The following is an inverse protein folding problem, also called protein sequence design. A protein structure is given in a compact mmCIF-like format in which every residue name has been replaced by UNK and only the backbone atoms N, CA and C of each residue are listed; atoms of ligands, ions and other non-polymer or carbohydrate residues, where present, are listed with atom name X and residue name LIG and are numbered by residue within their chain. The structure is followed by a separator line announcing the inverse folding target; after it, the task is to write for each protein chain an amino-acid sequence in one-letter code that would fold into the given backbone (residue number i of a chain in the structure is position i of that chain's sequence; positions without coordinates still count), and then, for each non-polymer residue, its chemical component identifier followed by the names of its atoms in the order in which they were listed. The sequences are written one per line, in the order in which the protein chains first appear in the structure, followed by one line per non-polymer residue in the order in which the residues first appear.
data_IF_902099432107
#
_entry.id   IF_902099432107
#
_cell.length_a   1.000
_cell.length_b   1.000
_cell.length_c   1.000
_cell.angle_alpha   90.00
_cell.angle_beta   90.00
_cell.angle_gamma   90.00
#
_symmetry.space_group_name_H-M   'P 1'
#
loop_
_entity.id
_entity.type
_entity.pdbx_description
1 polymer ?
#
# COMPACT_ATOMS: atom_id res chain seq x y z
N UNK A 1 -24.93 25.21 -14.71
CA UNK A 1 -25.27 24.01 -13.48
C UNK A 1 -24.04 23.09 -13.35
N UNK A 2 -22.80 22.66 -12.97
CA UNK A 2 -21.80 21.77 -12.92
C UNK A 2 -22.79 20.27 -12.33
N UNK A 3 -23.00 19.67 -12.55
CA UNK A 3 -23.66 17.77 -12.48
C UNK A 3 -22.60 17.77 -11.80
N UNK A 4 -22.79 17.76 -10.32
CA UNK A 4 -22.40 17.04 -9.01
C UNK A 4 -21.75 15.41 -9.32
N UNK A 5 -20.27 15.11 -9.79
CA UNK A 5 -19.59 14.00 -10.12
C UNK A 5 -20.33 13.23 -8.80
N UNK A 6 -20.98 11.93 -8.87
CA UNK A 6 -21.39 10.72 -8.37
C UNK A 6 -20.46 10.32 -7.63
N UNK A 7 -20.45 10.67 -6.39
CA UNK A 7 -19.24 9.78 -5.26
C UNK A 7 -19.91 8.65 -4.83
N UNK A 8 -19.46 7.58 -5.59
CA UNK A 8 -19.47 5.93 -4.84
C UNK A 8 -17.71 6.15 -4.16
N UNK A 9 -17.71 6.83 -2.77
CA UNK A 9 -17.06 6.16 -1.74
C UNK A 9 -17.05 4.84 -0.86
N UNK A 10 -16.91 3.53 -1.64
CA UNK A 10 -17.41 2.21 -1.10
C UNK A 10 -16.14 1.48 -1.89
N UNK A 11 -15.67 1.57 -2.70
CA UNK A 11 -14.41 0.61 -3.32
C UNK A 11 -13.02 1.44 -2.85
N UNK A 12 -12.15 0.59 -2.19
CA UNK A 12 -11.14 0.87 -1.68
C UNK A 12 -10.09 0.95 -3.03
N UNK A 13 -9.60 1.50 -3.33
CA UNK A 13 -8.22 1.90 -4.71
C UNK A 13 -6.73 1.19 -3.84
N UNK A 14 -5.95 0.38 -4.22
CA UNK A 14 -4.84 -0.31 -4.02
C UNK A 14 -4.12 0.38 -4.89
N UNK A 15 -2.64 0.55 -4.17
CA UNK A 15 -1.49 0.68 -5.04
C UNK A 15 -0.65 0.19 -4.37
N UNK A 16 0.04 -0.72 -5.55
CA UNK A 16 1.20 -1.61 -5.15
C UNK A 16 2.73 -0.97 -5.64
N UNK A 17 3.37 -1.29 -4.88
CA UNK A 17 5.17 -1.08 -4.92
C UNK A 17 5.83 -1.90 -6.33
N UNK A 18 7.05 -1.55 -6.41
CA UNK A 18 7.83 -2.03 -7.25
C UNK A 18 8.04 -3.37 -6.99
N UNK A 19 8.49 -3.61 -5.49
CA UNK A 19 8.94 -4.50 -5.02
C UNK A 19 7.93 -6.20 -5.02
N UNK A 20 7.08 -6.10 -5.59
CA UNK A 20 5.53 -6.77 -5.43
C UNK A 20 5.34 -7.15 -6.89
N UNK A 21 6.14 -6.48 -7.83
CA UNK A 21 5.89 -7.08 -9.23
C UNK A 21 4.77 -6.28 -9.91
N UNK A 22 4.51 -6.45 -11.20
CA UNK A 22 3.91 -5.46 -12.08
C UNK A 22 2.66 -6.37 -12.74
N UNK A 23 2.79 -7.73 -12.34
CA UNK A 23 2.27 -8.94 -12.90
C UNK A 23 1.36 -10.07 -11.72
N UNK A 24 2.08 -11.02 -11.85
CA UNK A 24 1.76 -12.03 -11.06
C UNK A 24 0.59 -11.34 -9.75
N UNK A 25 1.11 -11.03 -9.01
CA UNK A 25 0.52 -10.45 -7.34
C UNK A 25 -0.80 -9.33 -8.35
N UNK A 26 -0.49 -8.39 -8.96
CA UNK A 26 -1.22 -7.73 -9.19
C UNK A 26 -2.91 -8.67 -9.97
N UNK A 27 -2.48 -9.35 -11.15
CA UNK A 27 -3.54 -10.41 -11.67
C UNK A 27 -4.16 -10.96 -10.60
N UNK A 28 -3.67 -11.48 -10.02
CA UNK A 28 -3.87 -12.51 -8.69
C UNK A 28 -5.22 -12.05 -8.03
N UNK A 29 -4.78 -10.38 -7.45
CA UNK A 29 -5.27 -9.45 -6.59
C UNK A 29 -6.79 -9.31 -7.15
N UNK A 30 -6.82 -8.58 -8.18
CA UNK A 30 -7.49 -8.40 -9.31
C UNK A 30 -8.81 -9.62 -9.73
N UNK A 31 -8.42 -10.83 -9.82
CA UNK A 31 -9.28 -12.33 -9.93
C UNK A 31 -9.81 -11.84 -9.06
N UNK A 32 -9.04 -11.95 -7.85
CA UNK A 32 -10.16 -12.15 -6.08
C UNK A 32 -11.12 -10.89 -6.34
N UNK A 33 -11.17 -9.55 -7.28
CA UNK A 33 -11.85 -8.62 -6.90
C UNK A 33 -11.30 -7.14 -6.05
N UNK A 34 -10.08 -6.96 -6.13
CA UNK A 34 -9.43 -6.18 -5.39
C UNK A 34 -9.45 -4.82 -6.90
N UNK A 35 -9.45 -3.68 -5.97
CA UNK A 35 -9.09 -2.45 -7.64
C UNK A 35 -7.73 -2.38 -7.34
N UNK A 36 -7.03 -2.45 -8.20
CA UNK A 36 -5.51 -1.49 -7.37
C UNK A 36 -5.10 -0.91 -8.92
N UNK A 37 -4.12 -0.33 -8.70
CA UNK A 37 -3.28 0.13 -9.58
C UNK A 37 -1.50 0.04 -9.32
N UNK A 38 -1.11 -0.42 -10.20
CA UNK A 38 0.99 -0.82 -10.02
C UNK A 38 1.52 0.08 -10.17
N UNK A 39 2.65 0.59 -10.17
CA UNK A 39 3.79 1.55 -10.23
C UNK A 39 3.79 1.45 -11.76
N UNK A 40 3.62 0.31 -12.44
CA UNK A 40 4.06 0.82 -13.95
C UNK A 40 3.35 0.84 -14.64
N UNK A 41 2.22 0.62 -14.24
CA UNK A 41 0.41 1.23 -14.93
C UNK A 41 0.72 2.92 -14.95
N UNK A 42 0.85 3.57 -13.78
CA UNK A 42 0.93 4.59 -13.20
C UNK A 42 1.49 5.95 -14.25
N UNK A 43 3.17 5.03 -13.95
CA UNK A 43 4.17 6.11 -14.46
C UNK A 43 4.90 5.92 -15.74
N UNK A 44 4.15 4.38 -16.29
CA UNK A 44 5.33 3.45 -16.68
C UNK A 44 6.05 2.71 -16.80
N UNK A 45 6.99 1.57 -17.28
CA UNK A 45 7.83 0.99 -17.06
C UNK A 45 8.81 1.79 -16.74
N UNK A 46 9.33 2.72 -17.56
CA UNK A 46 10.81 3.22 -18.05
C UNK A 46 10.98 4.46 -16.60
N UNK A 47 9.65 4.76 -16.53
CA UNK A 47 9.47 5.74 -15.45
C UNK A 47 9.52 5.56 -14.29
N UNK A 48 8.65 4.12 -13.48
CA UNK A 48 8.39 3.74 -12.46
C UNK A 48 9.59 3.34 -11.69
N UNK A 49 11.41 2.86 -12.31
CA UNK A 49 12.16 2.69 -11.76
C UNK A 49 13.15 3.88 -11.40
N UNK A 50 12.34 4.94 -11.82
CA UNK A 50 12.83 6.85 -11.53
C UNK A 50 12.37 7.62 -10.49
N UNK A 51 10.62 7.26 -10.43
CA UNK A 51 10.37 7.74 -9.05
C UNK A 51 10.95 7.66 -7.96
N UNK A 52 11.22 8.19 -7.37
CA UNK A 52 11.49 8.10 -5.91
C UNK A 52 10.33 8.01 -4.83
N UNK A 53 11.00 7.12 -3.90
CA UNK A 53 9.76 6.29 -2.83
C UNK A 53 8.93 7.42 -2.42
N UNK A 54 9.60 8.88 -1.75
CA UNK A 54 8.65 9.88 -1.23
C UNK A 54 7.66 10.31 -2.53
N UNK A 55 7.85 10.48 -3.42
CA UNK A 55 6.88 11.25 -4.93
C UNK A 55 5.91 9.97 -4.97
N UNK A 56 5.74 8.80 -5.11
CA UNK A 56 5.18 7.83 -5.58
C UNK A 56 4.27 7.58 -4.02
N UNK A 57 4.76 7.61 -2.93
CA UNK A 57 3.51 7.47 -1.69
C UNK A 57 2.79 8.98 -1.39
N UNK A 58 3.45 10.00 -1.90
CA UNK A 58 3.19 11.52 -1.38
C UNK A 58 1.36 11.29 -2.68
N UNK A 59 2.01 10.81 -4.10
CA UNK A 59 1.34 10.86 -5.18
C UNK A 59 -0.31 9.71 -4.68
N UNK A 60 0.43 8.46 -4.37
CA UNK A 60 -0.76 7.63 -4.14
C UNK A 60 -1.49 7.85 -2.69
N UNK A 61 -1.10 8.67 -1.93
CA UNK A 61 -1.59 9.41 -0.80
C UNK A 61 -2.93 10.25 -1.28
N UNK A 62 -2.12 11.17 -2.21
CA UNK A 62 -3.41 12.29 -2.51
C UNK A 62 -4.70 11.64 -4.03
N UNK A 63 -4.09 10.36 -3.76
CA UNK A 63 -5.42 9.77 -4.74
C UNK A 63 -5.96 9.12 -4.06
N UNK A 64 -5.84 9.35 -3.03
CA UNK A 64 -6.99 8.17 -1.61
C UNK A 64 -6.51 6.79 -1.79
N UNK A 65 -5.27 6.12 -2.20
CA UNK A 65 -5.01 4.75 -2.45
C UNK A 65 -4.56 4.36 -0.85
N UNK A 66 -4.85 3.05 -0.90
CA UNK A 66 -4.46 2.12 0.04
C UNK A 66 -3.00 1.44 -0.58
N UNK A 67 -1.90 1.59 0.25
CA UNK A 67 -0.39 1.49 -0.29
C UNK A 67 -0.13 -0.23 0.17
N UNK A 68 0.12 -1.37 -0.83
CA UNK A 68 0.80 -2.26 -0.52
C UNK A 68 2.39 -2.63 -0.79
N UNK A 69 2.64 -3.15 -0.11
CA UNK A 69 4.46 -2.96 -0.11
C UNK A 69 5.04 -4.10 -0.01
N UNK A 70 6.55 -4.58 -0.61
CA UNK A 70 6.98 -5.76 -0.08
C UNK A 70 7.63 -5.99 0.87
N UNK A 71 7.89 -5.03 1.46
CA UNK A 71 8.81 -5.22 2.90
C UNK A 71 8.35 -4.01 3.87
N UNK A 72 8.88 -3.76 5.24
CA UNK A 72 8.58 -3.15 6.23
C UNK A 72 9.56 -2.01 6.35
N UNK A 73 10.63 -2.17 5.30
CA UNK A 73 11.48 -0.72 5.61
C UNK A 73 10.42 0.64 5.14
N UNK A 74 9.44 1.03 4.85
CA UNK A 74 8.86 1.96 4.51
C UNK A 74 8.29 2.56 5.58
N UNK A 75 8.67 1.91 6.98
CA UNK A 75 8.15 2.44 8.16
C UNK A 75 9.91 2.79 9.42
N UNK A 76 10.97 2.26 8.87
CA UNK A 76 12.08 2.42 9.17
C UNK A 76 13.03 3.51 8.77
N UNK A 77 13.27 3.23 7.13
CA UNK A 77 13.31 4.78 6.67
C UNK A 77 13.38 5.82 6.96
N UNK A 78 13.72 6.86 7.47
CA UNK A 78 13.12 7.93 7.70
C UNK A 78 12.58 8.59 6.67
N UNK A 79 13.15 9.02 5.49
CA UNK A 79 12.76 9.58 4.40
C UNK A 79 11.57 8.93 4.01
N UNK A 80 11.46 7.75 3.79
CA UNK A 80 9.65 6.99 3.64
C UNK A 80 9.17 7.60 5.08
N UNK A 81 9.34 6.97 6.16
CA UNK A 81 8.69 6.86 7.26
C UNK A 81 8.04 8.63 7.70
N UNK A 82 8.70 9.46 7.48
CA UNK A 82 8.32 11.09 6.97
C UNK A 82 7.37 10.80 5.94
N UNK A 83 8.05 10.82 4.96
CA UNK A 83 6.64 10.50 3.40
C UNK A 83 5.47 10.02 3.74
N UNK A 84 5.46 9.14 4.90
CA UNK A 84 4.05 7.84 5.27
C UNK A 84 3.52 9.14 6.60
N UNK A 85 4.28 9.64 7.39
CA UNK A 85 3.60 10.52 8.18
C UNK A 85 2.95 11.61 8.09
N UNK A 86 3.49 12.49 6.93
CA UNK A 86 3.65 13.87 6.17
C UNK A 86 2.36 13.85 5.70
N UNK A 87 1.68 12.42 4.55
CA UNK A 87 0.75 12.68 4.00
C UNK A 87 -0.08 12.21 4.70
N UNK A 88 -0.38 11.59 5.53
CA UNK A 88 -1.44 10.46 5.97
C UNK A 88 -1.65 9.34 5.09
N UNK A 89 -0.15 8.92 4.53
CA UNK A 89 -0.81 7.26 3.88
C UNK A 89 -0.71 6.35 5.05
N UNK A 90 -1.57 5.22 4.25
CA UNK A 90 -2.25 3.89 5.02
C UNK A 90 -1.88 3.27 4.36
N UNK A 91 -0.91 1.89 4.65
CA UNK A 91 0.46 1.25 4.49
C UNK A 91 0.50 -0.38 4.91
N UNK A 92 0.33 -1.07 4.06
CA UNK A 92 0.54 -2.51 4.18
C UNK A 92 1.62 -3.21 3.70
N UNK A 93 2.24 -3.71 4.58
CA UNK A 93 3.60 -4.39 3.98
C UNK A 93 3.77 -5.95 4.69
N UNK A 94 4.57 -6.81 3.62
CA UNK A 94 4.67 -8.11 4.14
C UNK A 94 5.89 -7.92 4.67
N UNK A 95 5.50 -8.61 6.31
CA UNK A 95 6.50 -8.92 7.70
C UNK A 95 7.80 -9.71 6.86
N UNK A 96 7.38 -10.54 5.84
CA UNK A 96 8.83 -10.87 5.38
C UNK A 96 8.68 -11.05 4.09
N UNK A 97 10.30 -10.09 3.81
CA UNK A 97 10.63 -9.61 2.72
C UNK A 97 11.18 -10.78 1.25
N UNK A 98 11.32 -12.25 1.89
CA UNK A 98 11.51 -13.26 0.82
C UNK A 98 10.66 -14.07 0.49
N UNK A 99 9.11 -13.53 0.80
CA UNK A 99 8.09 -14.47 0.33
C UNK A 99 7.99 -14.66 -1.03
N UNK A 100 8.28 -15.48 -1.69
CA UNK A 100 7.71 -15.79 -3.54
C UNK A 100 6.41 -15.14 -3.66
N UNK A 101 6.60 -14.83 -5.07
CA UNK A 101 5.22 -14.55 -5.71
C UNK A 101 3.99 -15.20 -5.35
N UNK A 102 3.82 -16.61 -5.02
CA UNK A 102 2.33 -17.45 -4.67
C UNK A 102 2.11 -16.86 -3.38
N UNK A 103 3.50 -16.73 -2.58
CA UNK A 103 3.27 -16.93 -1.23
C UNK A 103 2.66 -15.06 -0.73
N UNK A 104 3.30 -14.15 -1.23
CA UNK A 104 2.60 -12.85 -1.53
C UNK A 104 1.25 -12.97 -1.36
N UNK A 105 0.40 -14.04 -3.24
CA UNK A 105 -0.83 -13.51 -3.09
C UNK A 105 -1.43 -14.05 -1.66
N UNK A 106 -1.06 -15.10 -1.88
CA UNK A 106 -1.99 -16.14 0.14
C UNK A 106 -1.81 -15.32 0.27
N UNK A 107 -0.91 -14.86 1.28
CA UNK A 107 -0.65 -13.60 2.15
C UNK A 107 -1.88 -12.19 2.32
N UNK A 108 -1.82 -11.90 1.22
CA UNK A 108 -2.82 -10.62 1.15
C UNK A 108 -4.15 -11.00 1.05
N UNK A 109 -4.36 -12.42 0.22
CA UNK A 109 -5.45 -13.15 0.11
C UNK A 109 -6.54 -13.32 0.95
N UNK A 110 -5.70 -13.72 2.38
CA UNK A 110 -5.76 -14.44 3.39
C UNK A 110 -6.14 -13.09 4.39
N UNK A 111 -5.42 -12.22 4.18
CA UNK A 111 -5.88 -11.06 5.45
C UNK A 111 -6.46 -10.14 4.39
N UNK A 112 -7.23 -9.74 3.49
CA UNK A 112 -7.99 -9.05 2.80
C UNK A 112 -9.01 -8.58 3.65
N UNK A 113 -9.85 -9.19 4.36
CA UNK A 113 -11.12 -8.67 5.26
C UNK A 113 -10.49 -7.97 6.05
N UNK A 114 -9.28 -8.32 6.70
CA UNK A 114 -8.87 -7.57 7.83
C UNK A 114 -8.49 -6.16 7.59
N UNK A 115 -7.17 -6.09 6.16
CA UNK A 115 -6.72 -5.34 5.58
C UNK A 115 -7.90 -4.02 5.06
N UNK A 116 -9.35 -4.39 4.31
CA UNK A 116 -10.51 -3.41 3.94
C UNK A 116 -11.11 -2.61 5.13
N UNK A 117 -11.36 -3.67 6.27
CA UNK A 117 -11.73 -2.99 7.10
C UNK A 117 -10.88 -2.26 8.39
N UNK A 118 -10.23 -2.57 8.27
CA UNK A 118 -8.66 -1.72 8.94
C UNK A 118 -8.62 -0.01 8.41
N UNK A 119 -8.69 -0.24 6.30
CA UNK A 119 -8.61 0.84 5.79
C UNK A 119 -10.02 1.53 5.60
N UNK A 120 -10.96 1.34 6.02
CA UNK A 120 -12.23 1.74 5.99
C UNK A 120 -12.66 2.63 7.12
N UNK A 121 -11.76 1.98 8.66
CA UNK A 121 -12.54 2.70 9.84
C UNK A 121 -11.08 3.08 10.44
N UNK A 122 -9.76 3.50 10.16
CA UNK A 122 -8.78 4.25 10.58
C UNK A 122 -7.92 5.35 9.21
N UNK A 123 -8.25 6.16 10.25
CA UNK A 123 -7.11 7.16 8.93
C UNK A 123 -5.93 7.22 9.32
N UNK A 124 -5.45 7.43 8.16
CA UNK A 124 -3.92 7.26 8.30
C UNK A 124 -3.62 8.76 9.29
N UNK A 125 -1.70 8.49 9.67
CA UNK A 125 -0.47 7.61 9.11
C UNK A 125 -0.51 6.17 9.88
N UNK A 126 -0.51 5.38 8.81
CA UNK A 126 0.16 3.98 9.34
C UNK A 126 0.93 2.94 8.81
N UNK A 127 1.85 2.11 8.66
CA UNK A 127 2.16 1.06 8.54
C UNK A 127 1.95 -0.25 9.50
N UNK A 128 1.00 -1.23 8.85
CA UNK A 128 0.44 -2.58 9.03
C UNK A 128 1.43 -3.60 8.42
N UNK A 129 1.54 -4.44 9.04
CA UNK A 129 2.66 -5.62 8.67
C UNK A 129 1.98 -6.71 8.91
N UNK A 130 1.90 -7.24 7.29
CA UNK A 130 0.82 -8.36 7.27
C UNK A 130 1.89 -9.74 7.15
N UNK A 131 0.93 -11.04 7.49
CA UNK A 131 1.55 -11.75 7.18
C UNK A 131 0.24 -13.65 7.81
N UNK A 132 0.57 -14.32 7.44
CA UNK A 132 0.01 -15.79 7.37
C UNK A 132 0.18 -15.78 9.11
N UNK A 133 1.29 -15.88 9.80
CA UNK A 133 1.21 -16.55 11.23
C UNK A 133 0.15 -15.65 12.44
N UNK A 134 0.35 -14.18 12.24
CA UNK A 134 0.13 -13.23 12.78
C UNK A 134 -1.03 -12.53 12.27
N UNK A 135 -2.15 -11.29 13.56
CA UNK A 135 -3.10 -10.95 13.01
C UNK A 135 -2.02 -9.31 12.79
N UNK A 136 -2.87 -8.64 11.87
CA UNK A 136 -2.16 -7.14 11.38
C UNK A 136 -1.49 -6.28 12.69
N UNK A 137 0.22 -6.56 12.53
CA UNK A 137 0.47 -5.57 13.46
C UNK A 137 0.79 -4.00 13.33
N UNK A 138 0.42 -2.74 14.01
CA UNK A 138 1.03 -1.79 13.68
C UNK A 138 2.64 -1.26 13.73
N UNK A 139 3.26 -0.84 13.06
CA UNK A 139 4.79 -0.40 13.10
C UNK A 139 4.80 1.04 13.77
N UNK A 140 5.80 1.15 14.35
CA UNK A 140 6.06 2.85 14.70
C UNK A 140 6.88 3.06 13.74
N UNK A 141 6.32 4.46 13.32
CA UNK A 141 7.35 4.79 12.14
C UNK A 141 8.41 5.64 12.39
N UNK A 142 9.53 5.79 11.97
CA UNK A 142 11.10 6.16 12.18
C UNK A 142 10.51 7.93 12.44
N UNK A 143 9.96 8.61 11.86
CA UNK A 143 9.03 9.79 12.30
C UNK A 143 8.17 10.30 12.75
N UNK A 144 7.30 10.96 13.51
CA UNK A 144 8.77 11.89 13.67
C UNK A 144 9.77 11.44 15.00
N UNK A 145 10.88 11.33 14.76
CA UNK A 145 11.88 11.40 15.92
C UNK A 145 11.35 11.49 17.63
N UNK A 146 11.20 10.47 17.72
CA UNK A 146 10.51 10.56 19.18
C UNK A 146 11.66 11.71 20.09
N UNK A 147 10.69 12.49 20.77
CA UNK A 147 11.63 14.10 20.92
C UNK A 147 12.07 13.39 23.06
#
# INVERSE_FOLDING_TARGET
MPEEATTRPTDLCFFTDRGLGSRLLPNALREAGWVLETMDERYGKAQSQRISDRQWIEEATLNGDVILCKDLRIATNELEAQAVYMTGARVFGLANRRLTGPQMIDTFLTRRSEITEVSLRAQGPYVMSVSLEHALKRLKLAYPAAS
#
